data_IF_031706563511
#
_entry.id   IF_031706563511
#
_cell.length_a   1.000
_cell.length_b   1.000
_cell.length_c   1.000
_cell.angle_alpha   90.00
_cell.angle_beta   90.00
_cell.angle_gamma   90.00
#
_symmetry.space_group_name_H-M   'P 1'
#
loop_
_entity.id
_entity.type
_entity.pdbx_description
1 polymer ?
#
# COMPACT_ATOMS: atom_id res chain seq x y z
N UNK A 1 9.74 -28.20 -33.56
CA UNK A 1 11.14 -27.65 -33.22
C UNK A 1 11.80 -27.03 -35.03
N UNK A 2 11.45 -27.37 -35.73
CA UNK A 2 11.90 -26.72 -37.05
C UNK A 2 11.40 -25.34 -37.29
N UNK A 3 9.76 -25.21 -36.99
CA UNK A 3 9.37 -23.77 -36.94
C UNK A 3 10.39 -23.05 -35.76
N UNK A 4 10.46 -23.20 -35.02
CA UNK A 4 11.18 -22.75 -33.80
C UNK A 4 12.71 -22.41 -34.37
N UNK A 5 13.20 -22.86 -34.86
CA UNK A 5 14.46 -23.20 -35.69
C UNK A 5 14.42 -21.57 -36.80
N UNK A 6 13.14 -21.97 -37.77
CA UNK A 6 13.34 -21.01 -38.62
C UNK A 6 13.19 -19.71 -38.07
N UNK A 7 11.96 -19.41 -36.79
CA UNK A 7 12.14 -18.04 -35.95
C UNK A 7 13.14 -17.50 -35.49
N UNK A 8 13.99 -18.51 -35.07
CA UNK A 8 15.23 -18.09 -34.68
C UNK A 8 16.05 -17.54 -35.75
N UNK A 9 16.06 -18.32 -36.56
CA UNK A 9 17.09 -17.74 -37.59
C UNK A 9 16.43 -16.39 -38.63
N UNK A 10 15.43 -16.15 -38.40
CA UNK A 10 14.82 -14.87 -38.85
C UNK A 10 15.20 -13.40 -37.90
N UNK A 11 14.67 -13.70 -36.42
CA UNK A 11 15.49 -13.10 -35.63
C UNK A 11 16.55 -12.77 -35.77
N UNK A 12 17.29 -13.68 -35.73
CA UNK A 12 18.80 -13.45 -35.39
C UNK A 12 19.36 -13.05 -36.71
N UNK A 13 18.75 -13.00 -37.41
CA UNK A 13 19.48 -12.32 -38.67
C UNK A 13 19.31 -10.62 -38.75
N UNK A 14 18.16 -10.20 -38.05
CA UNK A 14 17.74 -8.88 -37.70
C UNK A 14 19.03 -8.27 -36.95
N UNK A 15 19.86 -9.10 -36.07
CA UNK A 15 20.79 -8.89 -35.08
C UNK A 15 19.96 -8.04 -33.75
N UNK A 16 19.29 -8.93 -33.22
CA UNK A 16 18.91 -8.63 -31.43
C UNK A 16 19.64 -8.76 -30.74
N UNK A 17 19.21 -7.91 -29.52
CA UNK A 17 20.26 -7.97 -28.07
C UNK A 17 19.95 -9.22 -27.55
N UNK A 18 19.23 -9.97 -27.39
CA UNK A 18 19.18 -11.35 -27.25
C UNK A 18 17.76 -11.83 -27.46
N UNK A 19 17.64 -13.07 -27.55
CA UNK A 19 16.25 -13.64 -27.43
C UNK A 19 16.13 -14.84 -26.50
N UNK A 20 14.86 -14.74 -25.90
CA UNK A 20 14.51 -15.52 -24.64
C UNK A 20 13.24 -15.85 -25.23
N UNK A 21 13.19 -17.05 -24.29
CA UNK A 21 12.24 -18.46 -24.91
C UNK A 21 11.52 -18.68 -23.16
N UNK A 22 10.22 -18.20 -23.00
CA UNK A 22 9.18 -18.38 -22.12
C UNK A 22 8.60 -19.65 -22.45
N UNK A 23 9.40 -20.92 -22.42
CA UNK A 23 9.15 -21.78 -23.23
C UNK A 23 9.91 -23.15 -22.94
N UNK A 24 9.49 -24.31 -22.40
CA UNK A 24 9.91 -25.70 -21.87
C UNK A 24 9.89 -26.78 -23.14
N UNK A 25 10.89 -27.11 -23.40
CA UNK A 25 11.03 -28.18 -24.43
C UNK A 25 11.34 -29.47 -23.71
N UNK A 26 10.78 -29.99 -22.80
CA UNK A 26 11.30 -31.11 -21.92
C UNK A 26 11.36 -32.59 -22.60
N UNK A 27 10.52 -32.86 -23.99
CA UNK A 27 10.77 -33.81 -24.68
C UNK A 27 11.20 -33.73 -25.80
N UNK A 28 11.89 -34.69 -26.34
CA UNK A 28 12.36 -35.17 -27.76
C UNK A 28 11.31 -34.51 -28.71
N UNK A 29 11.66 -34.55 -29.94
CA UNK A 29 10.59 -33.88 -30.91
C UNK A 29 9.56 -35.17 -31.30
N UNK A 30 8.65 -35.02 -31.30
CA UNK A 30 7.66 -36.53 -32.18
C UNK A 30 8.42 -36.67 -33.75
N UNK A 31 8.44 -35.76 -34.29
CA UNK A 31 9.47 -35.94 -36.03
C UNK A 31 10.57 -35.96 -35.69
N UNK A 32 11.43 -36.39 -34.81
CA UNK A 32 12.88 -36.93 -35.08
C UNK A 32 12.88 -38.11 -35.34
N UNK A 33 13.77 -38.73 -36.52
CA UNK A 33 14.35 -39.64 -37.04
C UNK A 33 13.69 -40.94 -35.63
N UNK A 34 14.32 -40.45 -34.97
CA UNK A 34 14.49 -41.55 -33.69
C UNK A 34 13.57 -41.89 -33.31
N UNK A 35 12.44 -41.38 -33.04
CA UNK A 35 10.52 -41.13 -32.29
C UNK A 35 9.87 -41.92 -33.59
N UNK A 36 10.32 -41.32 -34.68
CA UNK A 36 9.68 -41.86 -36.32
C UNK A 36 9.98 -43.41 -35.91
N UNK A 37 11.24 -44.07 -36.36
CA UNK A 37 11.97 -45.12 -36.01
C UNK A 37 11.15 -46.23 -35.00
N UNK A 38 11.09 -45.46 -33.83
CA UNK A 38 10.84 -46.35 -32.89
C UNK A 38 8.68 -46.34 -32.79
N UNK A 39 8.05 -45.40 -33.63
CA UNK A 39 6.78 -45.60 -33.43
C UNK A 39 6.16 -46.08 -34.24
N UNK A 40 7.09 -46.34 -35.59
CA UNK A 40 6.82 -47.28 -36.54
C UNK A 40 7.73 -48.86 -36.99
N UNK A 41 7.29 -49.63 -37.28
CA UNK A 41 7.77 -50.91 -37.98
C UNK A 41 8.60 -50.62 -39.44
N UNK A 42 9.93 -50.24 -39.37
CA UNK A 42 10.42 -49.75 -40.57
C UNK A 42 11.17 -50.32 -41.11
N UNK A 43 11.34 -50.81 -42.48
CA UNK A 43 12.39 -51.43 -42.85
C UNK A 43 13.99 -50.79 -42.48
N UNK A 44 14.56 -51.90 -42.53
CA UNK A 44 16.16 -51.65 -42.35
C UNK A 44 16.55 -50.34 -43.36
N UNK A 45 16.17 -50.50 -44.55
CA UNK A 45 16.38 -49.49 -45.64
C UNK A 45 15.95 -47.93 -45.03
N UNK A 46 14.74 -47.75 -44.78
CA UNK A 46 14.11 -46.68 -44.18
C UNK A 46 14.69 -46.08 -43.17
N UNK A 47 14.76 -47.14 -42.14
CA UNK A 47 15.79 -46.79 -40.87
C UNK A 47 17.01 -46.28 -41.27
N UNK A 48 17.92 -46.56 -42.18
CA UNK A 48 18.83 -45.97 -42.57
C UNK A 48 19.49 -44.60 -43.78
N UNK A 49 18.24 -44.49 -44.47
CA UNK A 49 17.43 -43.05 -44.63
C UNK A 49 17.41 -42.25 -43.33
N UNK A 50 16.56 -42.07 -42.94
CA UNK A 50 15.93 -41.62 -41.65
C UNK A 50 17.10 -40.84 -40.84
N UNK A 51 18.03 -41.95 -40.34
CA UNK A 51 19.31 -41.38 -39.47
C UNK A 51 19.80 -40.75 -39.96
N UNK A 52 20.02 -40.47 -41.19
CA UNK A 52 20.96 -39.26 -41.95
C UNK A 52 20.79 -38.05 -42.25
N UNK A 53 18.87 -38.18 -42.08
CA UNK A 53 18.21 -36.96 -41.44
C UNK A 53 18.54 -35.74 -39.91
N UNK A 54 19.00 -34.70 -40.19
CA UNK A 54 19.13 -34.20 -39.25
C UNK A 54 17.33 -33.86 -38.49
N UNK A 55 17.18 -33.91 -37.35
CA UNK A 55 16.14 -34.49 -36.05
C UNK A 55 15.55 -32.64 -36.11
N UNK A 56 14.46 -32.41 -36.44
CA UNK A 56 13.70 -31.10 -35.66
C UNK A 56 14.77 -30.47 -34.32
N UNK A 57 14.92 -31.36 -33.59
CA UNK A 57 15.92 -30.69 -31.98
C UNK A 57 17.25 -30.48 -32.73
N UNK A 58 17.95 -31.21 -33.35
CA UNK A 58 19.52 -30.63 -34.11
C UNK A 58 18.80 -29.38 -34.90
N UNK A 59 18.13 -29.16 -35.56
CA UNK A 59 18.40 -28.19 -36.36
C UNK A 59 18.21 -27.02 -35.17
N UNK A 60 17.45 -27.07 -34.36
CA UNK A 60 16.74 -26.00 -33.44
C UNK A 60 18.32 -25.83 -32.59
N UNK A 61 19.00 -26.49 -31.97
CA UNK A 61 20.36 -26.46 -31.76
C UNK A 61 20.91 -25.95 -32.39
N UNK A 62 21.43 -26.37 -33.56
CA UNK A 62 22.28 -25.30 -34.35
C UNK A 62 22.41 -23.67 -34.44
N UNK A 63 20.59 -23.66 -34.48
CA UNK A 63 20.26 -22.17 -34.77
C UNK A 63 20.28 -21.19 -33.07
N UNK A 64 20.12 -22.30 -31.96
CA UNK A 64 20.26 -21.47 -30.65
C UNK A 64 21.70 -21.57 -30.52
N UNK A 65 22.78 -21.88 -30.96
CA UNK A 65 24.31 -21.97 -31.00
C UNK A 65 24.96 -20.91 -31.75
N UNK A 66 24.01 -20.50 -32.84
CA UNK A 66 24.40 -19.43 -33.21
C UNK A 66 23.93 -17.68 -32.56
N UNK A 67 22.89 -17.89 -32.28
CA UNK A 67 21.86 -16.85 -31.58
C UNK A 67 22.84 -16.47 -30.18
N UNK A 68 22.50 -15.25 -29.70
CA UNK A 68 22.22 -14.71 -28.36
C UNK A 68 21.18 -15.25 -27.71
N UNK A 69 20.54 -16.62 -27.46
CA UNK A 69 19.74 -17.23 -26.93
C UNK A 69 19.12 -17.71 -25.52
N UNK A 70 18.56 -17.77 -24.50
CA UNK A 70 17.91 -17.75 -23.11
C UNK A 70 17.09 -18.75 -22.99
N UNK A 71 16.84 -19.91 -22.55
CA UNK A 71 15.87 -20.86 -22.85
C UNK A 71 15.77 -20.79 -21.17
N UNK A 72 13.94 -20.85 -21.05
CA UNK A 72 13.38 -20.86 -19.60
C UNK A 72 14.10 -22.35 -18.71
N UNK A 73 13.94 -21.70 -17.17
CA UNK A 73 13.85 -22.87 -16.25
C UNK A 73 13.33 -22.89 -15.42
N UNK A 74 11.99 -23.78 -15.06
CA UNK A 74 11.34 -23.31 -13.68
C UNK A 74 11.76 -24.31 -12.19
N UNK A 75 11.45 -23.53 -11.31
CA UNK A 75 11.47 -24.58 -9.61
C UNK A 75 10.60 -24.85 -10.07
N UNK A 76 10.81 -26.05 -9.55
CA UNK A 76 9.73 -27.18 -8.58
C UNK A 76 9.70 -27.82 -7.42
N UNK A 77 8.63 -28.08 -6.46
CA UNK A 77 8.60 -28.77 -5.37
C UNK A 77 8.79 -30.02 -5.74
N UNK A 78 8.33 -30.43 -6.58
CA UNK A 78 8.37 -31.87 -6.99
C UNK A 78 9.23 -32.63 -8.12
N UNK A 79 10.01 -33.76 -7.63
CA UNK A 79 10.17 -34.34 -9.04
C UNK A 79 9.62 -34.61 -10.50
N UNK A 80 9.56 -34.37 -11.60
CA UNK A 80 8.77 -34.69 -12.56
C UNK A 80 10.17 -34.84 -13.65
N UNK A 81 9.04 -34.88 -15.18
CA UNK A 81 10.00 -34.78 -16.53
C UNK A 81 10.51 -33.97 -16.85
N UNK A 82 12.13 -34.08 -16.87
CA UNK A 82 12.66 -32.56 -17.32
C UNK A 82 13.78 -32.28 -16.38
N UNK A 83 13.71 -33.30 -14.96
CA UNK A 83 14.17 -32.88 -13.75
C UNK A 83 15.57 -33.32 -13.81
N UNK A 84 16.71 -32.61 -13.82
CA UNK A 84 18.15 -33.08 -14.05
C UNK A 84 19.04 -32.18 -13.27
N UNK A 85 20.19 -32.46 -12.81
CA UNK A 85 20.99 -31.64 -12.58
C UNK A 85 21.89 -30.66 -13.37
N UNK A 86 21.02 -29.78 -13.83
CA UNK A 86 21.60 -28.41 -14.55
C UNK A 86 22.36 -27.36 -14.40
N UNK A 87 23.20 -26.55 -14.99
CA UNK A 87 24.28 -25.24 -14.62
C UNK A 87 23.78 -24.03 -15.06
N UNK A 88 23.76 -23.41 -14.39
CA UNK A 88 23.40 -21.81 -14.95
C UNK A 88 24.53 -21.81 -15.56
N UNK A 89 24.41 -20.83 -16.45
CA UNK A 89 25.21 -20.34 -17.99
C UNK A 89 26.02 -18.93 -17.46
N UNK A 90 25.46 -18.28 -16.06
CA UNK A 90 26.11 -16.94 -15.66
C UNK A 90 27.21 -17.46 -14.65
N UNK A 91 27.65 -17.09 -14.04
CA UNK A 91 28.80 -16.85 -12.82
C UNK A 91 28.53 -15.94 -11.95
N UNK A 92 28.24 -16.40 -10.64
CA UNK A 92 28.39 -15.36 -9.62
C UNK A 92 29.54 -15.44 -8.78
N UNK A 93 29.61 -13.92 -9.17
CA UNK A 93 30.94 -13.36 -8.37
C UNK A 93 30.42 -12.47 -6.84
N UNK A 94 30.23 -13.10 -5.90
CA UNK A 94 29.76 -12.78 -4.41
C UNK A 94 30.93 -11.57 -3.84
N UNK A 95 30.51 -10.48 -2.96
CA UNK A 95 31.12 -10.07 -2.34
C UNK A 95 30.57 -9.27 -0.87
N UNK A 96 30.77 -9.77 0.46
CA UNK A 96 30.26 -9.79 1.41
C UNK A 96 29.30 -10.89 2.35
N UNK A 97 29.31 -11.77 1.37
CA UNK A 97 28.97 -13.39 1.88
C UNK A 97 28.24 -14.22 0.85
N UNK A 98 27.82 -15.29 1.25
CA UNK A 98 27.24 -16.02 0.30
C UNK A 98 25.69 -15.83 -0.29
N UNK A 99 25.41 -15.47 -1.68
CA UNK A 99 24.04 -15.33 -1.66
C UNK A 99 22.64 -16.25 -1.87
N UNK A 100 23.23 -17.55 -1.61
CA UNK A 100 22.95 -18.76 -1.29
C UNK A 100 21.80 -18.70 -0.27
N UNK A 101 22.29 -18.49 0.75
CA UNK A 101 22.02 -17.88 2.56
C UNK A 101 20.38 -17.14 2.22
N UNK A 102 20.37 -16.07 1.19
CA UNK A 102 19.11 -15.21 1.31
C UNK A 102 17.90 -15.53 -0.03
N UNK A 103 18.65 -15.93 -0.86
CA UNK A 103 17.91 -16.53 -1.89
C UNK A 103 16.77 -17.59 -2.21
N UNK A 104 15.45 -17.43 -2.61
CA UNK A 104 14.46 -18.02 -2.91
C UNK A 104 15.40 -19.57 -3.28
N UNK A 105 15.06 -20.94 -2.68
CA UNK A 105 14.80 -22.08 -2.89
C UNK A 105 14.07 -23.07 -3.64
N UNK A 106 14.52 -24.02 -5.11
CA UNK A 106 13.43 -24.95 -4.92
C UNK A 106 14.05 -26.09 -4.74
N UNK A 107 13.86 -27.37 -4.01
CA UNK A 107 14.50 -28.38 -4.52
C UNK A 107 14.74 -29.03 -5.40
N UNK A 108 13.74 -28.64 -6.43
CA UNK A 108 14.33 -29.50 -8.20
C UNK A 108 13.76 -28.01 -9.11
N UNK A 109 14.52 -28.36 -10.23
CA UNK A 109 14.46 -27.46 -11.43
C UNK A 109 13.61 -28.53 -13.05
N UNK A 110 12.92 -28.09 -13.65
CA UNK A 110 12.58 -28.37 -14.70
C UNK A 110 12.85 -27.53 -15.68
N UNK A 111 13.02 -27.84 -17.20
CA UNK A 111 13.73 -27.24 -18.14
C UNK A 111 13.54 -28.00 -19.71
N UNK A 112 14.57 -27.37 -19.98
CA UNK A 112 14.47 -28.37 -21.86
C UNK A 112 15.20 -29.20 -21.63
N UNK A 113 15.36 -30.14 -23.03
CA UNK A 113 16.27 -31.36 -23.01
C UNK A 113 17.98 -30.65 -22.87
N UNK A 114 18.41 -31.32 -22.50
CA UNK A 114 20.32 -31.36 -21.81
C UNK A 114 20.89 -30.23 -23.46
N UNK A 115 20.86 -30.88 -24.57
CA UNK A 115 21.26 -30.59 -25.87
C UNK A 115 21.10 -29.39 -25.98
N UNK A 116 19.77 -28.94 -25.77
CA UNK A 116 19.33 -27.56 -26.20
C UNK A 116 19.86 -26.29 -25.00
N UNK A 117 19.35 -27.09 -23.97
CA UNK A 117 20.37 -26.18 -23.03
C UNK A 117 21.64 -25.80 -22.69
N UNK A 118 22.60 -27.21 -23.66
CA UNK A 118 23.95 -26.56 -23.64
C UNK A 118 24.27 -25.87 -24.68
N UNK A 119 23.58 -25.72 -25.99
CA UNK A 119 23.34 -24.71 -26.96
C UNK A 119 23.12 -23.19 -26.77
N UNK A 120 22.55 -23.08 -25.56
CA UNK A 120 22.38 -21.76 -25.14
C UNK A 120 23.58 -20.51 -24.42
N UNK A 121 23.18 -19.49 -24.27
CA UNK A 121 23.96 -18.04 -23.83
C UNK A 121 23.66 -18.26 -22.43
N UNK A 122 22.53 -18.26 -22.10
CA UNK A 122 21.50 -18.06 -20.28
C UNK A 122 20.78 -18.93 -20.63
N UNK A 123 20.46 -19.37 -19.17
CA UNK A 123 19.26 -20.04 -18.95
C UNK A 123 18.90 -19.11 -17.70
N UNK A 124 17.70 -18.78 -17.81
CA UNK A 124 16.84 -17.86 -16.91
C UNK A 124 15.18 -18.32 -16.27
N UNK A 125 15.49 -18.37 -15.05
CA UNK A 125 14.12 -18.88 -14.52
C UNK A 125 12.72 -17.96 -14.36
N UNK A 126 11.89 -18.57 -14.78
CA UNK A 126 10.64 -17.89 -14.54
C UNK A 126 9.93 -18.37 -13.46
N UNK A 127 10.36 -19.02 -12.54
CA UNK A 127 9.52 -18.79 -11.33
C UNK A 127 9.20 -17.81 -10.43
N UNK A 128 8.13 -17.41 -10.26
CA UNK A 128 7.35 -16.27 -9.44
C UNK A 128 7.25 -16.80 -8.07
N UNK A 129 7.22 -15.80 -7.11
CA UNK A 129 7.01 -16.14 -5.75
C UNK A 129 5.18 -16.06 -5.60
N UNK A 130 4.70 -17.29 -4.99
CA UNK A 130 3.39 -17.53 -4.68
C UNK A 130 2.89 -16.09 -3.63
N UNK A 131 2.00 -15.33 -4.32
CA UNK A 131 1.26 -14.38 -3.73
C UNK A 131 0.07 -14.86 -3.16
N UNK A 132 -0.74 -14.57 -2.22
CA UNK A 132 -1.80 -15.04 -1.40
C UNK A 132 -2.86 -14.63 -2.29
N UNK A 133 -3.47 -13.64 -3.10
CA UNK A 133 -3.56 -12.71 -3.99
C UNK A 133 -3.95 -13.17 -5.46
N UNK A 134 -2.75 -14.07 -5.52
CA UNK A 134 -2.28 -14.29 -7.51
C UNK A 134 -1.85 -13.23 -8.02
N UNK A 135 -1.50 -11.77 -7.38
CA UNK A 135 -1.00 -10.51 -8.00
C UNK A 135 0.71 -10.55 -8.25
N UNK A 136 0.98 -10.53 -9.02
CA UNK A 136 2.66 -10.97 -9.42
C UNK A 136 3.29 -9.43 -9.29
N UNK A 137 3.40 -8.65 -8.05
CA UNK A 137 3.57 -7.39 -7.91
C UNK A 137 5.49 -7.46 -7.91
N UNK A 138 6.12 -8.30 -7.40
CA UNK A 138 7.60 -8.48 -7.06
C UNK A 138 8.21 -9.65 -7.63
N UNK A 139 9.08 -9.34 -7.74
CA UNK A 139 9.67 -11.49 -8.39
C UNK A 139 11.54 -11.50 -7.52
N UNK A 140 12.16 -12.47 -7.33
CA UNK A 140 13.80 -12.76 -6.85
C UNK A 140 13.98 -12.51 -8.17
N UNK A 141 15.41 -12.10 -8.49
CA UNK A 141 16.46 -11.53 -9.21
C UNK A 141 16.98 -12.61 -9.55
N UNK A 142 17.37 -13.37 -8.59
CA UNK A 142 18.37 -14.72 -8.36
C UNK A 142 17.42 -15.53 -7.71
N UNK A 143 17.35 -16.76 -7.93
CA UNK A 143 17.06 -18.39 -7.52
C UNK A 143 17.92 -19.17 -7.16
N UNK A 144 17.56 -20.19 -6.48
CA UNK A 144 18.65 -21.23 -6.33
C UNK A 144 17.61 -22.52 -6.39
N UNK A 145 18.15 -23.08 -7.15
CA UNK A 145 17.98 -24.92 -7.63
C UNK A 145 18.71 -25.54 -6.65
N UNK A 146 18.66 -26.70 -5.66
CA UNK A 146 19.39 -27.07 -5.00
C UNK A 146 20.28 -26.51 -4.42
N UNK A 147 21.47 -26.45 -4.79
CA UNK A 147 22.74 -25.44 -4.34
C UNK A 147 23.43 -24.79 -5.36
N UNK A 148 22.37 -24.55 -6.63
CA UNK A 148 23.53 -23.59 -7.66
C UNK A 148 22.81 -22.39 -7.58
N UNK A 149 23.22 -21.59 -7.91
CA UNK A 149 22.51 -19.53 -8.50
C UNK A 149 21.96 -20.00 -9.65
N UNK A 150 20.68 -19.10 -9.96
CA UNK A 150 20.27 -18.75 -11.31
C UNK A 150 19.65 -17.49 -11.20
N UNK A 151 19.97 -16.86 -12.05
CA UNK A 151 19.37 -15.33 -12.33
C UNK A 151 17.75 -15.74 -12.87
N UNK A 152 16.95 -15.22 -12.79
CA UNK A 152 15.56 -15.21 -13.20
C UNK A 152 15.75 -14.30 -15.09
N UNK A 153 14.61 -14.78 -16.06
CA UNK A 153 14.62 -14.55 -17.38
C UNK A 153 15.33 -13.19 -17.68
N UNK A 154 13.96 -12.72 -16.85
CA UNK A 154 14.69 -10.91 -17.11
C UNK A 154 16.04 -10.65 -17.19
N UNK A 155 16.46 -10.76 -16.11
CA UNK A 155 18.10 -10.46 -15.55
C UNK A 155 18.70 -11.38 -16.63
N UNK A 156 18.41 -12.49 -16.65
CA UNK A 156 19.99 -13.42 -17.51
C UNK A 156 19.36 -12.66 -19.34
N UNK A 157 18.72 -12.30 -19.74
CA UNK A 157 18.38 -11.63 -20.83
C UNK A 157 19.19 -10.49 -21.04
N UNK A 158 19.23 -9.37 -19.94
CA UNK A 158 20.07 -8.33 -19.98
C UNK A 158 21.59 -8.78 -19.82
N UNK A 159 22.00 -10.18 -18.84
CA UNK A 159 23.24 -10.43 -18.86
C UNK A 159 24.06 -10.63 -20.64
N UNK A 160 23.05 -11.67 -21.03
CA UNK A 160 23.45 -11.83 -22.26
C UNK A 160 23.17 -10.87 -23.07
N UNK A 161 22.37 -9.90 -23.29
CA UNK A 161 22.35 -8.86 -24.32
C UNK A 161 23.31 -7.93 -24.25
N UNK A 162 23.84 -7.85 -22.87
CA UNK A 162 24.55 -7.42 -22.61
C UNK A 162 26.58 -7.78 -22.95
N UNK A 163 26.79 -9.10 -23.73
CA UNK A 163 27.60 -9.42 -23.67
C UNK A 163 28.74 -10.04 -22.35
N UNK A 164 27.81 -10.03 -21.08
CA UNK A 164 28.30 -10.23 -19.95
C UNK A 164 28.59 -11.63 -19.40
N UNK A 165 29.44 -12.75 -19.21
CA UNK A 165 29.50 -13.84 -18.19
C UNK A 165 29.39 -14.13 -17.10
N UNK A 166 29.47 -12.90 -16.03
CA UNK A 166 29.39 -12.76 -14.97
C UNK A 166 28.27 -11.70 -14.55
N UNK A 167 27.32 -12.37 -13.25
CA UNK A 167 26.65 -10.95 -12.20
C UNK A 167 27.44 -11.23 -10.97
N UNK A 168 27.47 -10.06 -10.60
CA UNK A 168 28.15 -9.59 -9.36
C UNK A 168 27.03 -9.32 -8.30
N UNK A 169 27.34 -10.01 -7.07
CA UNK A 169 26.45 -9.71 -6.12
C UNK A 169 26.67 -9.37 -4.77
N UNK A 170 26.45 -8.17 -4.40
CA UNK A 170 27.07 -7.71 -3.48
C UNK A 170 26.21 -7.66 -1.97
N UNK A 171 26.82 -8.11 -1.10
CA UNK A 171 25.92 -8.11 0.18
C UNK A 171 26.42 -7.34 1.73
N UNK A 172 25.48 -6.78 2.47
CA UNK A 172 25.54 -6.24 3.47
C UNK A 172 25.59 -7.44 4.82
N UNK A 173 25.27 -6.83 5.89
CA UNK A 173 24.92 -7.45 7.13
C UNK A 173 23.71 -8.23 7.22
N UNK A 174 22.77 -7.41 6.40
CA UNK A 174 21.09 -7.74 6.51
C UNK A 174 21.03 -8.81 5.10
N UNK A 175 21.41 -9.07 4.42
CA UNK A 175 21.04 -9.83 2.83
C UNK A 175 21.94 -9.31 1.52
N UNK A 176 21.62 -9.50 0.26
CA UNK A 176 21.64 -9.03 -0.85
C UNK A 176 21.03 -7.36 -1.05
N UNK A 177 22.27 -7.33 -1.05
CA UNK A 177 22.28 -4.94 -1.54
C UNK A 177 22.15 -4.76 -2.82
N UNK A 178 22.96 -5.61 -3.46
CA UNK A 178 22.74 -4.79 -5.41
C UNK A 178 23.37 -6.22 -5.77
N UNK A 179 22.76 -6.31 -7.32
CA UNK A 179 22.96 -7.59 -7.99
C UNK A 179 23.66 -6.75 -9.53
N UNK A 180 24.70 -6.96 -9.99
CA UNK A 180 24.70 -6.07 -11.16
C UNK A 180 25.37 -6.92 -12.40
N UNK A 181 24.68 -6.64 -13.52
CA UNK A 181 25.30 -7.15 -14.71
C UNK A 181 25.98 -5.37 -15.81
N UNK A 182 26.96 -5.93 -15.50
CA UNK A 182 27.27 -4.12 -16.45
C UNK A 182 26.74 -3.50 -17.40
N UNK A 183 26.28 -2.38 -17.63
CA UNK A 183 26.33 -1.55 -17.16
C UNK A 183 25.59 -1.27 -16.31
N UNK A 184 24.21 -2.30 -15.77
CA UNK A 184 23.31 -1.90 -14.86
C UNK A 184 23.77 -2.40 -13.46
N UNK A 185 23.32 -1.28 -12.40
CA UNK A 185 23.19 -1.54 -11.03
C UNK A 185 21.66 -1.98 -10.69
N UNK A 186 21.85 -2.80 -10.13
CA UNK A 186 20.19 -3.20 -9.63
C UNK A 186 19.91 -3.56 -7.78
N UNK A 187 19.57 -2.27 -7.47
CA UNK A 187 19.61 -2.56 -6.26
C UNK A 187 18.06 -3.71 -5.23
N UNK A 188 18.04 -4.81 -4.65
CA UNK A 188 17.38 -5.25 -4.39
C UNK A 188 16.86 -5.13 -2.62
N UNK A 189 15.79 -6.10 -2.69
CA UNK A 189 15.51 -6.37 -1.05
C UNK A 189 17.15 -7.73 -0.74
N UNK A 190 16.97 -7.28 1.17
CA UNK A 190 17.94 -8.90 1.25
C UNK A 190 17.69 -10.09 0.90
N UNK A 191 16.67 -10.16 0.48
CA UNK A 191 15.76 -11.55 -0.53
C UNK A 191 16.85 -11.59 -2.11
N UNK A 192 17.14 -10.62 -2.42
CA UNK A 192 17.39 -10.60 -4.15
C UNK A 192 16.31 -9.86 -4.72
N UNK A 193 15.22 -9.78 -4.00
CA UNK A 193 13.51 -9.23 -4.68
C UNK A 193 13.39 -7.66 -5.13
N UNK A 194 13.25 -7.47 -6.20
CA UNK A 194 12.59 -6.15 -6.89
C UNK A 194 10.87 -6.25 -7.15
N UNK A 195 10.49 -4.94 -7.28
CA UNK A 195 9.21 -4.51 -7.08
C UNK A 195 8.91 -4.04 -8.57
N UNK A 196 7.95 -5.31 -9.75
CA UNK A 196 7.96 -4.39 -11.04
C UNK A 196 7.32 -3.03 -11.16
N UNK A 197 7.59 -2.40 -12.03
CA UNK A 197 7.22 -0.93 -12.37
C UNK A 197 6.44 -1.24 -13.27
N UNK A 198 4.96 -2.36 -13.63
CA UNK A 198 4.26 -2.48 -14.51
C UNK A 198 4.18 -0.83 -15.76
N UNK A 199 4.03 -1.16 -16.91
CA UNK A 199 3.85 -0.49 -17.91
C UNK A 199 2.59 -1.14 -18.16
N UNK A 200 1.28 0.06 -18.78
CA UNK A 200 0.59 -0.66 -19.83
C UNK A 200 0.55 -1.19 -21.21
N UNK A 201 0.55 -2.60 -20.73
CA UNK A 201 0.41 -3.46 -22.21
C UNK A 201 0.02 -2.90 -23.74
N UNK A 202 1.21 -2.54 -24.52
CA UNK A 202 0.75 -2.47 -25.65
C UNK A 202 0.47 -3.50 -26.80
N UNK A 203 -0.38 -3.64 -27.48
CA UNK A 203 -0.57 -4.10 -28.55
C UNK A 203 0.41 -4.22 -29.60
N UNK A 204 0.68 -3.06 -29.94
CA UNK A 204 2.00 -2.97 -30.73
C UNK A 204 3.15 -3.70 -30.82
N UNK A 205 3.59 -4.19 -29.19
CA UNK A 205 4.76 -4.86 -29.04
C UNK A 205 4.59 -6.50 -28.78
N UNK A 206 3.10 -6.74 -29.76
CA UNK A 206 3.51 -8.28 -30.01
C UNK A 206 3.75 -8.41 -31.17
N UNK A 207 4.25 -9.33 -31.88
CA UNK A 207 4.52 -9.28 -32.94
C UNK A 207 4.13 -11.31 -33.48
N UNK A 208 3.31 -11.83 -34.26
CA UNK A 208 2.74 -12.56 -34.56
C UNK A 208 3.84 -13.83 -34.96
N UNK A 209 4.33 -15.05 -34.23
CA UNK A 209 5.02 -16.02 -34.55
C UNK A 209 5.00 -16.27 -36.13
N UNK A 210 3.65 -16.75 -36.79
CA UNK A 210 3.66 -17.09 -37.89
C UNK A 210 4.42 -15.88 -38.72
N UNK A 211 4.15 -14.53 -38.67
CA UNK A 211 4.66 -13.46 -39.46
C UNK A 211 6.11 -13.56 -39.79
N UNK A 212 6.59 -13.96 -38.31
CA UNK A 212 8.00 -13.99 -37.87
C UNK A 212 8.46 -15.23 -38.72
N UNK A 213 7.36 -16.42 -38.97
CA UNK A 213 7.95 -17.65 -39.12
C UNK A 213 8.48 -17.63 -41.15
N UNK A 214 7.06 -16.61 -41.49
CA UNK A 214 7.05 -16.57 -42.83
C UNK A 214 8.00 -15.25 -43.48
N UNK A 215 8.62 -15.00 -43.11
CA UNK A 215 9.73 -13.47 -43.20
C UNK A 215 8.81 -12.19 -42.89
N UNK A 216 7.69 -12.20 -43.01
CA UNK A 216 6.67 -10.86 -43.27
C UNK A 216 6.65 -10.44 -42.12
N UNK A 217 7.52 -9.35 -41.69
CA UNK A 217 7.67 -8.88 -40.19
C UNK A 217 9.16 -7.23 -40.73
N UNK A 218 8.66 -6.29 -40.06
CA UNK A 218 9.40 -5.12 -39.83
C UNK A 218 10.07 -5.43 -38.74
N UNK A 219 12.06 -5.38 -40.18
CA UNK A 219 13.25 -6.43 -39.29
C UNK A 219 13.45 -4.87 -38.49
N UNK A 220 13.50 -3.70 -38.13
CA UNK A 220 13.83 -2.50 -37.59
C UNK A 220 13.07 -2.97 -35.70
N UNK A 221 12.24 -3.40 -36.07
CA UNK A 221 11.20 -4.08 -34.66
C UNK A 221 12.15 -4.80 -33.88
N UNK A 222 12.86 -5.83 -34.25
CA UNK A 222 13.81 -6.84 -33.74
C UNK A 222 14.72 -6.00 -33.47
N UNK A 223 16.07 -5.01 -34.24
CA UNK A 223 17.20 -4.82 -34.61
C UNK A 223 17.57 -4.09 -32.88
N UNK A 224 18.72 -4.38 -32.63
CA UNK A 224 19.39 -4.07 -31.04
C UNK A 224 18.32 -4.66 -30.19
N UNK A 225 17.02 -4.98 -30.41
CA UNK A 225 16.07 -5.31 -29.42
C UNK A 225 16.29 -6.21 -28.02
N UNK A 226 15.56 -6.88 -27.26
CA UNK A 226 15.16 -8.17 -26.54
C UNK A 226 14.39 -8.59 -27.23
N UNK A 227 13.80 -9.77 -27.44
CA UNK A 227 13.08 -10.22 -28.15
C UNK A 227 12.84 -11.60 -27.53
N UNK A 228 11.36 -11.13 -26.88
CA UNK A 228 10.94 -12.20 -26.19
C UNK A 228 9.83 -13.48 -27.08
N UNK A 229 9.71 -14.71 -26.98
CA UNK A 229 9.17 -16.36 -27.32
C UNK A 229 8.25 -16.65 -26.32
N UNK A 230 6.82 -16.73 -26.26
CA UNK A 230 6.06 -17.14 -25.07
C UNK A 230 4.75 -17.37 -26.05
N UNK A 231 3.97 -18.06 -24.73
CA UNK A 231 2.76 -18.43 -25.09
C UNK A 231 1.63 -16.55 -24.37
N UNK A 232 1.08 -16.29 -25.74
CA UNK A 232 0.22 -15.01 -25.72
C UNK A 232 -1.17 -14.91 -26.03
N UNK A 233 -2.01 -16.43 -26.50
CA UNK A 233 -3.13 -16.85 -26.77
C UNK A 233 -3.56 -16.99 -25.60
N UNK A 234 -5.13 -16.94 -25.61
CA UNK A 234 -6.37 -17.28 -24.92
C UNK A 234 -6.13 -18.74 -24.90
N UNK A 235 -6.73 -19.10 -23.84
CA UNK A 235 -6.87 -20.72 -23.78
C UNK A 235 -5.42 -21.61 -23.55
N UNK A 236 -4.42 -20.61 -23.07
CA UNK A 236 -2.67 -21.72 -23.48
C UNK A 236 -2.33 -21.21 -21.78
N UNK A 237 -3.33 -20.92 -20.74
CA UNK A 237 -3.73 -20.62 -19.39
C UNK A 237 -1.99 -19.89 -18.74
N UNK A 238 -1.34 -19.02 -19.28
CA UNK A 238 -0.05 -18.64 -19.07
C UNK A 238 -0.54 -17.54 -18.85
N UNK A 239 -1.64 -16.92 -18.19
CA UNK A 239 -2.00 -15.64 -17.98
C UNK A 239 -2.02 -15.28 -16.18
N UNK A 240 -1.24 -13.97 -16.03
CA UNK A 240 -0.97 -13.72 -14.63
C UNK A 240 -1.59 -12.55 -14.19
N UNK A 241 -2.15 -12.19 -13.31
CA UNK A 241 -2.59 -10.55 -12.83
C UNK A 241 -1.69 -9.83 -12.56
N UNK A 242 -1.98 -8.52 -12.94
CA UNK A 242 -0.50 -7.49 -12.08
C UNK A 242 -1.42 -6.44 -11.29
N UNK A 243 -0.95 -5.15 -10.50
CA UNK A 243 -1.38 -4.75 -9.81
C UNK A 243 -1.93 -3.71 -10.72
N UNK A 244 -2.62 -3.40 -11.54
CA UNK A 244 -2.59 -2.51 -12.73
C UNK A 244 -3.98 -2.96 -13.30
N UNK A 245 -4.44 -4.22 -12.64
CA UNK A 245 -5.71 -4.98 -12.74
C UNK A 245 -5.84 -5.48 -13.83
N UNK A 246 -4.83 -5.28 -14.89
CA UNK A 246 -4.70 -6.40 -16.23
C UNK A 246 -4.11 -7.58 -16.04
N UNK A 247 -5.05 -8.75 -16.92
CA UNK A 247 -4.15 -9.93 -16.74
C UNK A 247 -3.65 -9.78 -18.35
N UNK A 248 -2.34 -10.12 -18.11
CA UNK A 248 -1.22 -10.52 -18.92
C UNK A 248 -0.62 -11.86 -18.89
N UNK A 249 0.13 -12.09 -20.47
CA UNK A 249 0.60 -13.72 -20.51
C UNK A 249 1.93 -13.05 -19.62
N UNK A 250 2.45 -14.42 -18.54
CA UNK A 250 3.68 -14.61 -18.38
C UNK A 250 4.75 -14.28 -18.72
N UNK A 251 4.81 -14.00 -20.11
CA UNK A 251 6.23 -13.87 -20.88
C UNK A 251 6.54 -11.91 -20.87
N UNK A 252 5.04 -11.25 -20.88
CA UNK A 252 5.39 -9.99 -20.63
C UNK A 252 6.00 -9.52 -19.18
N UNK A 253 5.33 -10.22 -18.39
CA UNK A 253 6.21 -9.94 -16.95
C UNK A 253 7.97 -9.79 -16.88
N UNK A 254 8.39 -10.53 -17.44
CA UNK A 254 9.28 -10.90 -18.20
C UNK A 254 10.15 -9.24 -18.50
N UNK A 255 9.21 -8.93 -19.73
CA UNK A 255 9.09 -7.78 -20.64
C UNK A 255 9.20 -6.39 -19.75
N UNK A 256 8.62 -6.81 -18.56
CA UNK A 256 8.47 -5.34 -17.78
C UNK A 256 9.55 -5.25 -16.39
N UNK A 257 10.16 -6.89 -16.73
CA UNK A 257 11.45 -6.67 -15.60
C UNK A 257 12.94 -6.01 -16.78
N UNK A 258 12.80 -6.62 -17.81
CA UNK A 258 13.92 -6.19 -18.62
C UNK A 258 13.61 -4.72 -18.60
N UNK A 259 12.88 -4.03 -18.97
CA UNK A 259 12.62 -2.89 -19.27
C UNK A 259 12.83 -2.11 -17.86
N UNK A 260 12.67 -2.27 -16.42
CA UNK A 260 12.41 -1.70 -15.37
C UNK A 260 14.56 -1.79 -15.17
N UNK A 261 14.86 -2.82 -15.56
CA UNK A 261 15.97 -3.18 -15.42
C UNK A 261 17.27 -2.29 -16.32
N UNK A 262 16.69 -1.55 -17.67
CA UNK A 262 17.23 -1.26 -18.30
C UNK A 262 17.07 0.40 -18.36
N UNK A 263 15.79 0.85 -17.97
CA UNK A 263 15.69 2.23 -17.46
C UNK A 263 15.73 2.54 -16.11
N UNK A 264 16.20 1.58 -15.13
CA UNK A 264 16.53 1.56 -13.20
C UNK A 264 15.27 2.21 -13.07
N UNK A 265 13.51 1.86 -13.71
CA UNK A 265 12.27 2.13 -12.80
C UNK A 265 11.79 1.11 -12.14
N UNK A 266 12.51 0.30 -11.95
CA UNK A 266 12.20 -0.77 -10.90
C UNK A 266 12.04 -0.07 -9.49
N UNK A 267 10.83 -0.71 -8.25
CA UNK A 267 10.79 -0.25 -7.51
C UNK A 267 11.50 -1.10 -6.32
N UNK A 268 11.46 -0.33 -5.31
CA UNK A 268 12.18 -0.46 -4.30
C UNK A 268 11.64 -0.66 -2.67
N UNK A 269 11.94 -1.73 -1.74
CA UNK A 269 11.47 -1.66 -0.50
C UNK A 269 12.40 -1.49 0.45
N UNK A 270 12.81 -0.73 0.67
CA UNK A 270 14.30 -0.60 1.44
C UNK A 270 13.62 -1.22 3.22
N UNK A 271 14.67 -2.16 3.73
CA UNK A 271 14.32 -2.47 5.31
C UNK A 271 14.24 -1.10 6.00
N UNK A 272 14.86 0.22 6.08
CA UNK A 272 14.79 1.02 6.69
C UNK A 272 13.60 1.69 6.27
N UNK A 273 12.94 1.73 5.59
CA UNK A 273 11.45 2.49 5.64
C UNK A 273 10.53 1.78 6.41
N UNK A 274 10.68 0.76 7.07
CA UNK A 274 9.81 0.52 7.88
C UNK A 274 10.46 1.62 8.99
N UNK A 275 10.98 1.83 9.47
CA UNK A 275 11.56 2.60 10.72
C UNK A 275 11.31 4.22 10.55
N UNK A 276 11.21 4.53 9.08
CA UNK A 276 10.96 5.93 8.80
C UNK A 276 8.97 6.01 8.62
N UNK A 277 8.65 4.58 8.14
CA UNK A 277 7.18 4.72 8.40
C UNK A 277 6.78 5.08 9.87
N UNK A 278 7.03 4.30 10.75
CA UNK A 278 7.16 4.27 12.17
C UNK A 278 6.93 5.70 12.73
N UNK A 279 8.14 6.19 12.51
CA UNK A 279 8.33 7.76 13.34
C UNK A 279 7.75 8.50 12.52
N UNK A 280 7.44 8.56 10.98
CA UNK A 280 6.74 9.65 10.48
C UNK A 280 5.27 9.53 10.87
N UNK A 281 4.77 7.92 11.25
CA UNK A 281 3.69 7.96 11.95
C UNK A 281 3.40 8.54 13.41
N UNK A 282 4.12 8.58 14.26
CA UNK A 282 4.21 9.14 15.48
C UNK A 282 4.15 10.26 15.06
N UNK A 283 4.89 11.13 14.80
CA UNK A 283 5.59 12.73 14.18
C UNK A 283 3.68 13.23 13.57
N UNK A 284 3.34 12.70 12.61
CA UNK A 284 2.12 12.57 12.01
C UNK A 284 0.65 13.23 13.06
N UNK A 285 0.62 11.82 13.71
CA UNK A 285 -0.01 11.81 14.91
C UNK A 285 0.09 12.87 15.88
N UNK A 286 1.20 13.28 16.84
CA UNK A 286 1.38 13.96 17.63
C UNK A 286 0.94 15.67 16.90
N UNK A 287 1.71 15.68 15.93
CA UNK A 287 1.58 17.22 15.15
C UNK A 287 -0.15 17.36 15.12
N UNK A 288 -0.44 16.40 14.63
CA UNK A 288 -2.05 16.73 14.26
C UNK A 288 -3.03 16.66 15.85
N UNK A 289 -2.70 15.88 16.65
CA UNK A 289 -3.45 15.86 18.15
C UNK A 289 -3.13 17.21 18.49
N UNK A 290 -1.87 17.81 19.00
CA UNK A 290 -1.37 19.26 19.14
C UNK A 290 -2.09 20.30 18.58
N UNK A 291 -2.04 20.11 17.30
CA UNK A 291 -2.90 21.23 16.34
C UNK A 291 -4.47 21.40 16.60
N UNK A 292 -4.75 19.89 16.81
CA UNK A 292 -6.28 19.79 17.22
C UNK A 292 -6.92 20.05 18.15
N UNK A 293 -6.69 20.40 19.82
CA UNK A 293 -6.47 20.58 20.54
C UNK A 293 -6.41 22.17 20.68
N UNK A 294 -5.63 22.59 20.17
CA UNK A 294 -5.20 24.51 20.30
C UNK A 294 -5.82 24.94 19.37
N UNK A 295 -6.83 24.70 18.55
CA UNK A 295 -7.44 25.50 17.32
C UNK A 295 -9.38 25.51 17.52
N UNK A 296 -10.11 25.99 17.42
CA UNK A 296 -11.24 26.16 17.48
C UNK A 296 -12.10 24.66 16.63
N UNK A 297 -13.04 23.83 17.23
CA UNK A 297 -13.12 22.68 16.80
C UNK A 297 -14.06 22.93 15.43
N UNK A 298 -14.59 24.10 14.81
CA UNK A 298 -14.55 23.96 13.71
C UNK A 298 -13.46 23.64 12.70
N UNK A 299 -12.37 24.25 12.52
CA UNK A 299 -11.37 23.90 12.41
C UNK A 299 -10.58 22.40 12.32
N UNK A 300 -11.20 21.56 12.63
CA UNK A 300 -10.62 20.26 13.66
C UNK A 300 -10.28 19.27 12.44
N UNK A 301 -11.85 19.29 11.72
CA UNK A 301 -11.68 18.57 10.46
C UNK A 301 -11.16 19.46 9.07
N UNK A 302 -10.78 20.40 8.89
CA UNK A 302 -10.07 20.33 7.91
C UNK A 302 -8.06 20.15 8.36
N UNK A 303 -8.16 20.42 9.57
CA UNK A 303 -6.77 20.02 10.23
C UNK A 303 -6.44 18.48 9.83
N UNK A 304 -7.31 17.49 10.11
CA UNK A 304 -7.26 16.06 9.41
C UNK A 304 -7.35 15.95 8.43
N UNK A 305 -8.34 16.37 7.49
CA UNK A 305 -7.78 16.02 5.66
C UNK A 305 -6.77 16.98 5.35
N UNK A 306 -6.36 18.17 6.22
CA UNK A 306 -4.76 18.70 5.30
C UNK A 306 -3.34 17.84 5.74
N UNK A 307 -3.50 16.84 7.10
CA UNK A 307 -2.51 15.27 7.24
C UNK A 307 -2.97 14.94 6.23
N UNK A 308 -4.12 13.92 6.37
CA UNK A 308 -4.32 12.92 5.51
C UNK A 308 -3.83 13.56 3.95
N UNK A 309 -3.75 14.56 3.51
CA UNK A 309 -3.44 14.80 2.03
C UNK A 309 -2.20 15.17 1.89
N UNK A 310 -1.41 15.56 3.14
CA UNK A 310 0.43 15.56 3.41
C UNK A 310 0.92 14.03 3.25
N UNK A 311 -0.01 13.20 4.00
CA UNK A 311 0.37 11.98 4.09
C UNK A 311 0.51 11.07 2.82
N UNK A 312 -0.58 11.45 1.82
CA UNK A 312 -0.60 10.98 0.77
C UNK A 312 0.32 11.83 -0.49
N UNK A 313 0.38 13.09 0.20
CA UNK A 313 1.29 13.39 -1.08
C UNK A 313 2.71 13.21 -0.80
N UNK A 314 2.94 12.52 0.44
CA UNK A 314 4.82 12.14 0.82
C UNK A 314 4.95 10.71 0.48
N UNK A 315 3.88 10.16 0.28
CA UNK A 315 3.92 8.51 -0.08
C UNK A 315 3.97 8.69 -1.81
N UNK A 316 3.24 9.07 -2.40
CA UNK A 316 2.81 9.42 -3.63
C UNK A 316 4.67 10.26 -4.30
N UNK A 317 5.28 11.22 -3.71
CA UNK A 317 6.58 11.31 -4.04
C UNK A 317 7.43 10.67 -3.94
N UNK A 318 7.69 9.61 -2.91
CA UNK A 318 8.58 8.79 -2.77
C UNK A 318 7.99 7.69 -3.73
N UNK A 319 7.15 7.32 -4.31
CA UNK A 319 6.72 6.81 -5.52
C UNK A 319 7.24 6.98 -6.74
N UNK A 320 6.68 8.26 -7.10
CA UNK A 320 7.24 8.88 -8.57
C UNK A 320 8.73 9.07 -8.35
N UNK A 321 8.83 9.93 -7.43
CA UNK A 321 10.71 10.23 -7.55
C UNK A 321 11.95 9.73 -7.19
N UNK A 322 11.64 8.51 -6.20
CA UNK A 322 12.23 7.91 -5.78
C UNK A 322 12.24 6.44 -6.00
N UNK A 323 11.21 5.94 -6.64
CA UNK A 323 10.97 4.64 -6.80
C UNK A 323 11.03 4.08 -5.74
N UNK A 324 10.45 4.19 -4.23
CA UNK A 324 10.80 3.69 -3.15
C UNK A 324 8.93 3.41 -2.81
N UNK A 325 8.78 2.65 -2.34
CA UNK A 325 7.39 2.06 -1.59
C UNK A 325 7.31 2.76 -0.21
N UNK A 326 6.89 3.18 0.16
CA UNK A 326 6.18 3.81 1.50
C UNK A 326 4.87 3.15 1.63
N UNK A 327 4.26 2.54 2.86
CA UNK A 327 3.53 1.92 2.86
C UNK A 327 2.66 3.53 3.94
N UNK A 328 1.90 3.74 3.67
CA UNK A 328 1.13 5.26 3.73
C UNK A 328 -0.42 4.80 4.66
N UNK A 329 -0.21 3.34 5.09
CA UNK A 329 -1.70 2.36 5.65
C UNK A 329 -1.21 2.86 7.16
N UNK A 330 -0.16 3.07 7.81
CA UNK A 330 0.15 2.82 9.05
C UNK A 330 -0.20 4.46 9.84
N UNK A 331 0.66 5.26 9.00
CA UNK A 331 0.23 6.75 9.37
C UNK A 331 -1.23 6.74 8.78
N UNK A 332 -1.34 6.83 8.38
CA UNK A 332 -3.56 7.16 8.02
C UNK A 332 -4.38 6.63 9.31
N UNK A 333 -3.94 5.21 9.24
CA UNK A 333 -4.50 4.56 10.38
C UNK A 333 -4.28 5.35 11.76
N UNK A 334 -3.22 5.58 11.98
CA UNK A 334 -2.34 6.32 13.50
C UNK A 334 -3.04 8.25 13.58
N UNK A 335 -3.22 8.15 12.31
CA UNK A 335 -4.04 9.71 11.84
C UNK A 335 -5.37 9.49 12.82
N UNK A 336 -6.21 8.74 11.69
CA UNK A 336 -8.31 8.63 12.20
C UNK A 336 -7.70 8.39 13.76
N UNK A 337 -7.20 7.30 14.20
CA UNK A 337 -7.55 6.89 16.02
C UNK A 337 -7.32 8.68 16.61
N UNK A 338 -5.75 8.85 16.63
CA UNK A 338 -5.62 9.69 16.96
C UNK A 338 -6.75 11.02 17.31
N UNK A 339 -7.54 11.51 16.05
CA UNK A 339 -8.36 12.21 15.58
C UNK A 339 -9.46 12.12 16.60
N UNK A 340 -9.85 10.79 16.25
CA UNK A 340 -11.05 10.15 16.95
C UNK A 340 -10.49 10.48 18.09
N UNK A 341 -10.15 9.83 18.77
CA UNK A 341 -9.29 10.11 20.54
C UNK A 341 -9.44 11.44 20.60
N UNK A 342 -9.01 12.55 19.66
CA UNK A 342 -8.98 13.99 20.31
C UNK A 342 -10.44 14.76 20.37
N UNK A 343 -11.04 13.94 19.28
CA UNK A 343 -12.65 14.36 18.98
C UNK A 343 -13.89 14.18 20.35
N UNK A 344 -13.27 12.84 21.00
CA UNK A 344 -13.83 12.41 21.94
C UNK A 344 -13.61 12.77 23.24
N UNK A 345 -12.02 13.24 23.55
CA UNK A 345 -11.82 14.00 24.64
C UNK A 345 -12.55 15.32 25.00
N UNK A 346 -12.51 16.14 23.72
CA UNK A 346 -13.01 17.22 22.98
C UNK A 346 -14.77 17.49 23.75
N UNK A 347 -15.16 16.54 23.37
CA UNK A 347 -16.53 16.30 23.52
C UNK A 347 -16.96 15.83 24.88
N UNK A 348 -15.80 15.45 25.53
CA UNK A 348 -15.92 14.65 27.33
C UNK A 348 -16.22 16.50 27.84
N UNK A 349 -14.74 17.12 27.52
CA UNK A 349 -14.62 18.29 28.09
C UNK A 349 -15.52 19.46 27.84
N UNK A 350 -16.37 19.55 26.80
CA UNK A 350 -17.38 20.48 26.29
C UNK A 350 -18.52 20.01 27.07
N UNK A 351 -19.02 18.49 27.13
CA UNK A 351 -20.00 18.31 27.81
C UNK A 351 -19.77 18.73 29.16
N UNK A 352 -18.62 18.48 30.21
CA UNK A 352 -18.34 19.04 31.24
C UNK A 352 -18.44 20.50 31.62
N UNK A 353 -18.05 20.92 30.60
CA UNK A 353 -18.13 22.98 31.05
C UNK A 353 -19.57 23.41 30.56
N UNK A 354 -20.33 22.65 30.03
CA UNK A 354 -21.58 22.89 29.46
C UNK A 354 -22.38 22.11 31.14
N UNK A 355 -22.36 21.58 31.24
CA UNK A 355 -22.89 20.48 32.77
C UNK A 355 -22.71 21.33 34.08
N UNK A 356 -21.33 21.92 34.50
CA UNK A 356 -20.79 22.61 35.38
C UNK A 356 -21.62 24.34 35.30
N UNK A 357 -21.75 24.63 33.38
CA UNK A 357 -22.46 26.12 33.96
C UNK A 357 -23.71 26.15 34.34
N UNK A 358 -24.67 24.85 34.04
CA UNK A 358 -26.08 25.03 33.68
C UNK A 358 -26.10 24.34 35.89
N UNK A 359 -25.30 23.62 36.03
CA UNK A 359 -25.78 23.83 37.78
C UNK A 359 -25.58 25.55 38.46
N UNK A 360 -24.09 25.95 37.65
CA UNK A 360 -24.50 27.57 38.77
C UNK A 360 -25.28 28.12 38.15
N UNK A 361 -26.17 28.50 37.25
CA UNK A 361 -27.44 28.84 36.74
C UNK A 361 -28.24 28.72 37.62
N UNK A 362 -28.53 27.34 37.52
CA UNK A 362 -29.18 26.55 38.75
C UNK A 362 -29.35 27.14 40.03
N UNK A 363 -28.26 26.71 40.62
CA UNK A 363 -28.25 27.10 42.00
C UNK A 363 -28.25 29.12 42.10
N UNK A 364 -27.55 29.43 41.02
CA UNK A 364 -28.04 31.38 41.32
C UNK A 364 -29.53 31.56 41.24
N UNK A 365 -30.35 30.57 40.58
CA UNK A 365 -32.21 30.56 40.46
C UNK A 365 -32.34 30.50 41.68
N UNK A 366 -32.00 28.77 42.47
CA UNK A 366 -32.31 28.60 43.64
C UNK A 366 -31.73 29.69 44.73
N UNK A 367 -30.86 30.46 44.61
CA UNK A 367 -30.67 31.41 45.27
C UNK A 367 -31.55 32.74 45.70
N UNK A 368 -31.86 32.72 44.27
CA UNK A 368 -32.85 34.11 43.86
C UNK A 368 -34.03 33.72 44.32
N UNK A 369 -35.08 32.21 44.09
CA UNK A 369 -36.15 31.48 44.93
C UNK A 369 -36.11 32.06 46.66
N UNK A 370 -35.04 31.52 47.19
CA UNK A 370 -34.76 31.46 48.48
C UNK A 370 -34.46 32.67 48.98
N UNK A 371 -34.08 34.32 48.20
CA UNK A 371 -34.39 35.50 48.86
C UNK A 371 -35.67 36.05 48.59
N UNK A 372 -36.45 35.75 47.66
CA UNK A 372 -37.96 36.05 47.24
C UNK A 372 -38.61 35.85 48.66
N UNK A 373 -38.42 34.27 49.18
CA UNK A 373 -39.20 33.74 50.01
C UNK A 373 -38.95 34.02 51.35
N UNK A 374 -37.85 34.54 51.58
CA UNK A 374 -37.23 35.14 53.06
C UNK A 374 -38.19 36.37 52.69
N UNK A 375 -37.33 37.40 51.54
CA UNK A 375 -38.54 38.29 51.93
C UNK A 375 -39.76 38.58 51.90
N UNK A 376 -40.85 37.48 51.59
CA UNK A 376 -42.61 37.48 51.40
C UNK A 376 -42.53 37.07 52.97
N UNK A 377 -41.85 36.89 54.06
CA UNK A 377 -41.50 36.20 55.37
C UNK A 377 -42.03 37.99 56.11
N UNK A 378 -40.96 38.54 55.58
CA UNK A 378 -40.45 39.99 56.17
C UNK A 378 -42.15 40.56 55.84
N UNK A 379 -42.82 40.66 55.03
CA UNK A 379 -44.36 41.08 54.93
C UNK A 379 -45.12 41.38 56.28
N UNK A 380 -46.46 41.68 56.59
CA UNK A 380 -47.41 41.43 57.79
C UNK A 380 -48.44 40.31 56.96
N UNK A 381 -48.52 40.06 58.42
CA UNK A 381 -50.05 38.80 57.75
C UNK A 381 -51.33 39.52 57.58
N UNK A 382 -51.56 40.28 56.20
CA UNK A 382 -52.96 40.92 56.21
C UNK A 382 -53.78 40.49 56.58
N UNK A 383 -54.28 39.10 56.68
CA UNK A 383 -55.44 37.88 57.03
C UNK A 383 -56.00 38.94 58.22
N UNK A 384 -55.10 39.33 59.43
CA UNK A 384 -55.99 40.27 60.90
C UNK A 384 -56.29 41.06 60.53
N UNK A 385 -56.27 41.50 59.32
CA UNK A 385 -56.65 43.32 58.70
C UNK A 385 -58.03 43.28 57.58
N UNK A 386 -58.45 42.08 57.22
CA UNK A 386 -59.06 41.81 55.80
C UNK A 386 -60.26 42.63 56.01
N UNK A 387 -60.73 42.58 57.25
CA UNK A 387 -62.18 43.56 57.51
C UNK A 387 -62.00 45.19 56.82
N UNK A 388 -60.67 45.88 56.56
CA UNK A 388 -60.18 47.26 56.40
C UNK A 388 -59.18 47.78 55.82
N UNK A 389 -58.13 46.47 55.58
CA UNK A 389 -57.14 46.76 54.94
C UNK A 389 -56.70 45.86 54.40
N UNK A 390 -56.49 46.04 53.37
CA UNK A 390 -55.90 45.31 51.77
C UNK A 390 -54.69 45.35 50.72
N UNK A 391 -53.90 44.72 50.71
CA UNK A 391 -52.08 45.29 50.60
C UNK A 391 -52.00 44.01 50.00
N UNK A 392 -50.96 43.76 48.66
CA UNK A 392 -50.37 42.90 47.99
C UNK A 392 -49.33 43.40 47.71
N UNK A 393 -48.14 42.67 47.56
CA UNK A 393 -46.41 42.77 46.77
C UNK A 393 -46.76 41.90 46.06
N UNK A 394 -46.40 42.42 44.43
CA UNK A 394 -46.05 41.70 43.13
C UNK A 394 -45.10 41.82 42.85
N UNK A 395 -43.93 41.30 43.45
CA UNK A 395 -42.79 41.32 42.26
C UNK A 395 -42.47 41.62 41.11
N UNK A 396 -41.63 42.64 40.93
CA UNK A 396 -41.36 42.68 39.19
C UNK A 396 -40.17 41.88 39.02
N UNK A 397 -39.43 41.22 39.78
CA UNK A 397 -38.07 40.11 40.02
C UNK A 397 -38.84 39.13 41.35
N UNK A 398 -37.67 38.54 41.58
CA UNK A 398 -37.77 37.27 42.62
C UNK A 398 -37.61 37.94 43.75
N UNK A 399 -37.53 39.31 43.89
CA UNK A 399 -37.59 39.80 45.08
C UNK A 399 -37.14 41.56 44.69
N UNK A 400 -38.81 42.21 45.68
CA UNK A 400 -39.34 43.44 45.65
C UNK A 400 -38.43 44.54 46.72
N UNK A 401 -38.33 45.48 45.77
CA UNK A 401 -37.96 47.37 46.31
C UNK A 401 -39.40 47.53 47.06
N UNK A 402 -40.33 47.26 46.90
CA UNK A 402 -41.83 48.08 47.88
C UNK A 402 -41.79 47.28 48.77
N UNK A 403 -42.00 47.87 49.72
CA UNK A 403 -42.62 47.19 51.10
C UNK A 403 -43.54 47.97 51.48
N UNK A 404 -44.41 47.57 52.17
CA UNK A 404 -45.56 47.65 52.87
C UNK A 404 -45.64 46.98 54.36
N UNK A 405 -46.25 47.58 55.57
CA UNK A 405 -46.53 47.13 57.03
C UNK A 405 -47.31 47.59 57.28
N UNK A 406 -47.90 47.10 58.81
CA UNK A 406 -49.07 47.32 59.42
C UNK A 406 -48.79 47.20 60.79
N UNK A 407 -48.89 47.70 61.58
CA UNK A 407 -48.78 47.44 62.99
C UNK A 407 -50.05 48.44 63.68
N UNK A 408 -50.75 47.62 64.74
CA UNK A 408 -51.30 47.41 65.50
C UNK A 408 -50.78 48.44 66.87
N UNK A 409 -51.24 49.76 66.87
CA UNK A 409 -50.59 50.29 68.17
C UNK A 409 -51.84 50.25 69.46
N UNK A 410 -53.12 50.30 69.04
CA UNK A 410 -54.43 50.07 70.31
C UNK A 410 -55.31 49.46 69.53
N UNK A 411 -56.47 49.12 70.07
CA UNK A 411 -57.05 48.57 69.58
C UNK A 411 -58.29 48.98 68.61
N UNK A 412 -58.23 50.52 68.14
CA UNK A 412 -59.02 51.02 67.11
C UNK A 412 -57.57 52.27 66.25
N UNK A 413 -56.36 51.76 66.89
CA UNK A 413 -55.50 52.83 66.27
C UNK A 413 -54.28 51.50 65.33
N UNK A 414 -54.10 52.08 64.21
CA UNK A 414 -52.87 50.93 63.52
C UNK A 414 -52.30 52.05 62.64
N UNK A 415 -51.04 52.14 62.42
CA UNK A 415 -50.00 52.07 62.06
C UNK A 415 -49.28 51.48 60.82
N UNK A 416 -49.39 52.28 59.28
CA UNK A 416 -49.15 51.62 58.30
C UNK A 416 -47.84 52.33 57.56
N UNK A 417 -47.33 51.53 57.32
CA UNK A 417 -45.85 52.63 55.71
C UNK A 417 -45.95 51.64 54.60
N UNK A 418 -45.55 52.71 53.67
CA UNK A 418 -45.68 52.41 51.99
C UNK A 418 -44.34 53.02 51.50
N UNK A 419 -43.32 52.10 51.25
CA UNK A 419 -42.18 52.77 50.86
C UNK A 419 -41.61 51.63 49.67
N UNK A 420 -40.80 52.67 48.73
CA UNK A 420 -40.40 52.32 47.30
C UNK A 420 -38.87 52.22 47.37
N UNK A 421 -38.05 51.29 47.21
CA UNK A 421 -36.42 51.41 47.44
C UNK A 421 -36.29 51.49 45.70
N UNK A 422 -35.68 52.63 45.56
CA UNK A 422 -35.08 53.04 44.13
C UNK A 422 -33.96 51.55 44.08
N UNK A 423 -34.32 51.16 43.03
CA UNK A 423 -33.17 50.25 41.92
C UNK A 423 -34.54 48.57 42.28
N UNK A 424 -33.38 47.62 41.42
CA UNK A 424 -34.17 46.25 41.29
C UNK A 424 -33.66 44.89 42.14
N UNK A 425 -33.94 44.41 42.01
CA UNK A 425 -33.47 42.48 42.66
C UNK A 425 -32.75 42.61 44.01
N UNK A 426 -31.95 41.76 44.26
CA UNK A 426 -31.61 41.62 45.91
C UNK A 426 -31.04 42.75 46.98
N UNK A 427 -30.13 43.88 45.66
CA UNK A 427 -29.93 45.01 46.39
C UNK A 427 -31.32 45.64 47.24
N UNK A 428 -32.03 45.99 46.09
CA UNK A 428 -33.45 46.54 46.53
C UNK A 428 -33.90 46.29 47.62
N UNK A 429 -33.99 44.53 47.72
CA UNK A 429 -34.87 43.71 48.53
C UNK A 429 -33.74 43.95 50.00
N UNK A 430 -32.97 44.16 50.02
CA UNK A 430 -32.01 44.14 51.30
C UNK A 430 -31.79 45.68 52.04
N UNK A 431 -32.23 46.48 50.94
CA UNK A 431 -32.61 47.69 51.89
C UNK A 431 -34.02 48.21 52.31
N UNK A 432 -34.87 47.04 51.62
CA UNK A 432 -36.33 46.96 52.02
C UNK A 432 -36.54 45.98 53.19
N UNK A 433 -35.63 45.10 53.33
CA UNK A 433 -35.52 44.06 54.82
C UNK A 433 -35.23 45.34 56.27
N UNK A 434 -33.89 45.99 55.30
CA UNK A 434 -33.52 47.07 56.69
C UNK A 434 -34.60 47.94 56.87
N UNK A 435 -35.56 48.63 56.06
CA UNK A 435 -36.12 49.52 56.53
C UNK A 435 -37.61 49.11 57.08
N UNK A 436 -38.21 47.72 56.88
CA UNK A 436 -38.90 46.73 57.68
C UNK A 436 -38.16 46.28 59.40
N UNK A 437 -37.32 45.80 59.34
CA UNK A 437 -36.71 46.20 59.95
C UNK A 437 -36.94 47.27 61.48
N UNK A 438 -36.23 48.35 60.76
CA UNK A 438 -36.41 49.81 61.41
C UNK A 438 -37.81 50.46 61.59
N UNK A 439 -38.67 49.71 60.99
CA UNK A 439 -40.19 50.36 61.13
C UNK A 439 -41.14 49.71 62.46
N UNK A 440 -40.72 49.10 62.06
CA UNK A 440 -40.90 47.33 63.70
C UNK A 440 -40.51 47.62 64.90
N UNK A 441 -39.04 48.39 64.90
CA UNK A 441 -38.54 48.18 66.25
C UNK A 441 -38.95 50.29 66.68
N UNK A 442 -39.88 50.93 65.91
CA UNK A 442 -40.40 52.20 66.61
C UNK A 442 -41.66 51.91 67.00
#
# INVERSE_FOLDING_TARGET
RSIFAKIVENVNATNPKAIGFDIFFTEKDKQSPEEIINAYNLIPTDVAQLQNIKGPDEIFREQLEKSKSVIAVLGSSVSSHGTYDRSAKAKFLSKGGDPKEFTYSFPYSIGSLEKLENSVKGLGSISFLDQTDGIIRSLPLIVRFKNKLYPTMGLEMVRVGSNQKNLYVEMNEVGINRISSRPYKIYSDPNGIIWIRYKKSLKSQYISASSVFDGKFDESRFKNKYVLIGASAQGLFDLVKTPLGATIPGVEVHGNVIENILDQSYLIRNPNTYIFELLFSIVVACVTFLFSQRTKPKYSLSIFFGSLATVIVIGFSAFLFRSELVDISYPIFMLTITFLTGLYFRFIEENRIAIANLQKEAKLLKERELAGEVQKSLFPDISRFENFIYATNVPARDVSGDYFDVVNVNKNEYFFTLADVSGKGIKAGMYMAKASSIFRTL
#
